data_IF_056136104273
#
_entry.id   IF_056136104273
#
_cell.length_a   1.000
_cell.length_b   1.000
_cell.length_c   1.000
_cell.angle_alpha   90.00
_cell.angle_beta   90.00
_cell.angle_gamma   90.00
#
_symmetry.space_group_name_H-M   'P 1'
#
loop_
_entity.id
_entity.type
_entity.pdbx_description
1 polymer ?
#
# COMPACT_ATOMS: atom_id res chain seq x y z
N UNK A 1 -12.36 -32.05 32.99
CA UNK A 1 -13.39 -30.98 32.30
C UNK A 1 -14.25 -32.02 31.57
N UNK A 2 -15.34 -32.43 31.15
CA UNK A 2 -16.21 -32.73 30.47
C UNK A 2 -16.03 -32.29 28.79
N UNK A 3 -14.50 -32.77 28.10
CA UNK A 3 -14.29 -32.37 26.72
C UNK A 3 -15.30 -32.57 25.95
N UNK A 4 -16.02 -33.40 25.83
CA UNK A 4 -16.92 -34.01 25.04
C UNK A 4 -18.31 -33.35 24.62
N UNK A 5 -18.97 -32.63 26.12
CA UNK A 5 -19.93 -31.90 26.12
C UNK A 5 -19.19 -30.56 25.69
N UNK A 6 -18.83 -30.04 25.86
CA UNK A 6 -18.18 -28.31 25.76
C UNK A 6 -17.70 -28.61 24.00
N UNK A 7 -17.32 -29.30 23.55
CA UNK A 7 -17.07 -29.71 22.20
C UNK A 7 -18.23 -29.59 21.38
N UNK A 8 -18.96 -30.36 21.85
CA UNK A 8 -20.60 -30.44 21.04
C UNK A 8 -21.23 -29.52 21.76
N UNK A 9 -21.33 -28.71 22.23
CA UNK A 9 -22.00 -27.15 22.30
C UNK A 9 -21.72 -26.14 21.16
N UNK A 10 -19.95 -26.25 21.41
CA UNK A 10 -18.86 -25.59 20.28
C UNK A 10 -19.88 -25.79 19.33
N UNK A 11 -19.98 -26.94 19.21
CA UNK A 11 -20.29 -27.26 17.52
C UNK A 11 -21.67 -27.08 17.27
N UNK A 12 -22.98 -27.02 18.08
CA UNK A 12 -24.31 -26.55 18.02
C UNK A 12 -24.19 -25.24 17.71
N UNK A 13 -23.48 -24.45 18.84
CA UNK A 13 -23.07 -22.64 18.61
C UNK A 13 -22.82 -22.36 17.01
N UNK A 14 -21.56 -22.89 16.43
CA UNK A 14 -21.19 -22.93 15.18
C UNK A 14 -22.28 -23.26 14.10
N UNK A 15 -23.00 -24.40 14.64
CA UNK A 15 -24.13 -24.43 13.26
C UNK A 15 -25.06 -23.63 12.77
N UNK A 16 -25.69 -23.40 14.34
CA UNK A 16 -26.68 -22.64 14.56
C UNK A 16 -25.93 -20.74 13.39
N UNK A 17 -24.99 -20.40 14.08
CA UNK A 17 -24.15 -19.37 13.70
C UNK A 17 -23.92 -19.18 12.20
N UNK A 18 -23.85 -20.47 11.76
CA UNK A 18 -23.72 -20.16 10.10
C UNK A 18 -24.72 -20.97 9.36
N UNK A 19 -26.09 -21.26 10.17
CA UNK A 19 -26.89 -21.38 9.40
C UNK A 19 -27.61 -20.83 8.02
N UNK A 20 -27.48 -19.66 8.30
CA UNK A 20 -28.16 -18.66 6.98
C UNK A 20 -27.12 -18.33 6.03
N UNK A 21 -25.57 -18.94 6.64
CA UNK A 21 -24.48 -18.41 5.39
C UNK A 21 -24.02 -19.52 4.71
N UNK A 22 -25.06 -20.98 5.27
CA UNK A 22 -24.40 -21.98 5.00
C UNK A 22 -22.94 -22.62 4.69
N UNK A 23 -22.52 -21.86 5.21
CA UNK A 23 -20.42 -22.25 5.25
C UNK A 23 -20.33 -23.07 6.22
N UNK A 24 -20.94 -23.39 6.58
CA UNK A 24 -20.72 -24.67 7.53
C UNK A 24 -21.09 -25.95 7.19
N UNK A 25 -20.01 -27.07 7.27
CA UNK A 25 -20.40 -28.23 6.76
C UNK A 25 -19.54 -29.42 7.44
N UNK A 26 -20.39 -29.92 8.22
CA UNK A 26 -20.13 -31.40 9.46
C UNK A 26 -19.35 -32.26 8.56
N UNK A 27 -18.08 -33.13 8.97
CA UNK A 27 -18.18 -33.83 8.09
C UNK A 27 -17.69 -35.41 8.98
N UNK A 28 -17.37 -34.99 10.14
CA UNK A 28 -17.44 -36.31 11.26
C UNK A 28 -17.76 -35.77 12.42
N UNK A 29 -18.18 -36.50 13.71
CA UNK A 29 -18.36 -36.12 14.64
C UNK A 29 -17.25 -34.81 15.65
N UNK A 30 -15.86 -34.99 15.16
CA UNK A 30 -15.04 -34.62 15.79
C UNK A 30 -14.48 -33.49 14.61
N UNK A 31 -14.51 -33.49 13.47
CA UNK A 31 -14.26 -32.74 12.43
C UNK A 31 -15.21 -32.04 11.80
N UNK A 32 -15.29 -31.17 11.08
CA UNK A 32 -16.49 -29.97 10.18
C UNK A 32 -14.98 -29.07 9.47
N UNK A 33 -15.83 -28.30 8.36
CA UNK A 33 -14.91 -27.44 7.43
C UNK A 33 -15.79 -26.42 7.54
N UNK A 34 -15.18 -24.55 7.60
CA UNK A 34 -15.92 -23.76 7.26
C UNK A 34 -15.25 -23.07 6.16
N UNK A 35 -16.38 -22.70 5.29
CA UNK A 35 -16.13 -21.78 4.26
C UNK A 35 -15.68 -20.37 4.84
N UNK A 36 -14.79 -19.92 3.84
CA UNK A 36 -14.83 -18.30 4.50
C UNK A 36 -14.07 -17.80 2.70
N UNK A 37 -14.97 -16.86 2.70
CA UNK A 37 -14.83 -15.90 1.36
C UNK A 37 -14.50 -14.21 1.40
N UNK A 38 -13.92 -14.22 0.00
CA UNK A 38 -13.13 -12.23 0.67
C UNK A 38 -14.26 -11.90 -0.54
N UNK A 39 -15.25 -11.09 -0.83
CA UNK A 39 -15.58 -10.72 -2.24
C UNK A 39 -14.66 -9.73 -3.20
N UNK A 40 -14.21 -8.83 -2.66
CA UNK A 40 -13.20 -7.68 -2.40
C UNK A 40 -12.22 -8.35 -3.32
N UNK A 41 -11.69 -9.06 -2.58
CA UNK A 41 -9.82 -10.19 -3.17
C UNK A 41 -10.18 -11.02 -4.25
N UNK A 42 -11.73 -11.56 -4.44
CA UNK A 42 -12.53 -12.41 -5.17
C UNK A 42 -11.46 -13.81 -4.48
N UNK A 43 -11.41 -13.95 -3.21
CA UNK A 43 -10.84 -14.97 -2.61
C UNK A 43 -11.68 -15.71 -1.42
N UNK A 44 -11.44 -17.64 -1.99
CA UNK A 44 -12.26 -17.89 -1.15
C UNK A 44 -11.49 -19.19 -1.04
N UNK A 45 -11.39 -20.03 0.17
CA UNK A 45 -11.15 -20.98 0.79
C UNK A 45 -12.34 -22.03 2.06
N UNK A 46 -11.48 -23.41 1.78
CA UNK A 46 -12.05 -23.75 3.15
C UNK A 46 -10.70 -24.30 4.47
N UNK A 47 -11.58 -23.97 5.92
CA UNK A 47 -10.71 -24.18 6.79
C UNK A 47 -11.28 -26.18 7.55
N UNK A 48 -10.82 -27.07 7.29
CA UNK A 48 -11.10 -28.09 7.95
C UNK A 48 -10.55 -28.02 9.65
N UNK A 49 -11.59 -28.12 10.70
CA UNK A 49 -11.05 -28.29 11.94
C UNK A 49 -11.44 -29.39 12.23
N UNK A 50 -10.61 -30.03 13.37
CA UNK A 50 -10.25 -31.35 13.83
C UNK A 50 -10.05 -30.97 15.67
N UNK A 51 -11.00 -31.17 16.49
CA UNK A 51 -11.19 -31.67 17.83
C UNK A 51 -10.12 -32.28 18.57
N UNK A 52 -9.29 -32.23 19.27
CA UNK A 52 -8.50 -32.78 19.82
C UNK A 52 -8.87 -33.20 21.07
N UNK A 53 -8.45 -34.35 21.55
CA UNK A 53 -9.33 -35.24 23.00
C UNK A 53 -9.31 -33.50 24.16
N UNK A 54 -8.35 -33.14 23.99
CA UNK A 54 -8.10 -32.18 24.91
C UNK A 54 -8.38 -30.74 24.83
N UNK A 55 -9.34 -30.73 23.70
CA UNK A 55 -9.99 -29.16 23.17
C UNK A 55 -10.62 -28.97 24.19
N UNK A 56 -11.11 -27.77 24.80
CA UNK A 56 -10.51 -26.32 24.26
C UNK A 56 -8.85 -25.90 25.09
N UNK A 57 -8.49 -27.08 25.90
CA UNK A 57 -7.01 -27.01 26.86
C UNK A 57 -5.68 -27.07 25.45
N UNK A 58 -6.02 -27.99 24.97
CA UNK A 58 -4.98 -28.26 23.77
C UNK A 58 -5.86 -27.90 22.59
N UNK A 59 -4.82 -26.64 21.51
CA UNK A 59 -5.01 -26.85 19.89
C UNK A 59 -6.05 -27.47 18.83
N UNK A 60 -6.55 -26.89 17.97
CA UNK A 60 -6.81 -28.01 17.36
C UNK A 60 -6.30 -28.27 16.21
N UNK A 61 -6.50 -29.71 15.29
CA UNK A 61 -5.92 -29.94 14.14
C UNK A 61 -6.43 -28.81 13.07
N UNK A 62 -5.94 -28.32 12.26
CA UNK A 62 -6.67 -27.42 11.35
C UNK A 62 -5.83 -27.37 10.01
N UNK A 63 -6.65 -27.64 9.00
CA UNK A 63 -5.77 -27.74 7.73
C UNK A 63 -6.44 -26.72 6.44
N UNK A 64 -5.96 -25.65 5.72
CA UNK A 64 -6.61 -25.16 4.88
C UNK A 64 -6.62 -25.72 3.14
N UNK A 65 -7.97 -25.96 2.36
CA UNK A 65 -8.07 -26.83 1.18
C UNK A 65 -9.07 -25.97 0.50
N UNK A 66 -8.98 -26.07 -0.63
CA UNK A 66 -9.75 -25.35 -1.76
C UNK A 66 -9.18 -24.07 -2.09
N UNK A 67 -8.38 -23.65 -2.15
CA UNK A 67 -7.36 -22.54 -2.33
C UNK A 67 -8.02 -21.82 -3.49
N UNK A 68 -8.55 -21.56 -3.83
CA UNK A 68 -9.10 -20.02 -4.87
C UNK A 68 -8.83 -18.58 -4.51
N UNK A 69 -7.26 -18.33 -5.39
CA UNK A 69 -6.50 -16.70 -5.74
C UNK A 69 -5.63 -15.90 -4.04
N UNK A 70 -5.68 -17.32 -3.39
CA UNK A 70 -4.47 -16.88 -2.42
C UNK A 70 -3.33 -16.98 -2.95
N UNK A 71 -2.67 -16.23 -2.82
CA UNK A 71 -0.78 -16.34 -2.86
C UNK A 71 0.02 -17.22 -1.81
N UNK A 72 0.96 -17.72 -2.11
CA UNK A 72 2.04 -18.55 -0.90
C UNK A 72 1.91 -17.26 0.22
N UNK A 73 2.37 -16.41 -0.38
CA UNK A 73 2.59 -15.48 1.18
C UNK A 73 1.31 -15.27 1.80
N UNK A 74 0.01 -14.81 1.13
CA UNK A 74 -1.00 -15.12 2.08
C UNK A 74 -1.74 -15.89 3.27
N UNK A 75 -1.36 -17.38 2.55
CA UNK A 75 -1.51 -18.55 3.15
C UNK A 75 -0.61 -18.10 4.43
N UNK A 76 0.54 -18.59 4.27
CA UNK A 76 1.57 -18.30 5.49
C UNK A 76 1.21 -17.52 6.45
N UNK A 77 0.72 -16.04 6.24
CA UNK A 77 0.27 -15.03 7.54
C UNK A 77 -0.92 -15.45 7.70
N UNK A 78 -1.90 -15.81 7.41
CA UNK A 78 -2.92 -16.88 7.87
C UNK A 78 -2.87 -17.91 8.64
N UNK A 79 -1.69 -18.65 8.26
CA UNK A 79 -1.22 -19.42 9.18
C UNK A 79 -0.66 -18.97 10.56
N UNK A 80 0.06 -17.82 10.39
CA UNK A 80 0.37 -16.89 11.77
C UNK A 80 -0.75 -16.19 12.12
N UNK A 81 -1.86 -16.05 11.63
CA UNK A 81 -2.57 -15.06 12.43
C UNK A 81 -3.46 -16.44 13.24
N UNK A 82 -3.95 -18.28 12.61
CA UNK A 82 -4.17 -18.65 13.44
C UNK A 82 -3.58 -19.38 14.48
N UNK A 83 -2.03 -19.22 14.50
CA UNK A 83 -1.30 -19.57 15.49
C UNK A 83 -1.47 -18.99 16.78
N UNK A 84 -1.56 -17.85 16.24
CA UNK A 84 -1.37 -16.15 17.03
C UNK A 84 -2.83 -16.36 18.04
N UNK A 85 -4.09 -16.68 17.30
CA UNK A 85 -4.85 -16.79 17.57
C UNK A 85 -5.34 -18.08 18.83
N UNK A 86 -4.80 -18.88 18.21
CA UNK A 86 -4.56 -20.30 19.37
C UNK A 86 -3.88 -20.40 20.33
N UNK A 87 -2.62 -19.45 20.34
CA UNK A 87 -2.00 -18.94 21.52
C UNK A 87 -2.91 -18.19 22.65
N UNK A 88 -3.32 -17.21 22.29
CA UNK A 88 -4.42 -16.29 22.81
C UNK A 88 -5.64 -16.79 23.32
N UNK A 89 -6.13 -17.56 22.94
CA UNK A 89 -7.71 -18.68 23.32
C UNK A 89 -7.54 -20.09 23.85
N UNK A 90 -6.33 -20.28 24.23
CA UNK A 90 -6.15 -21.56 24.93
C UNK A 90 -6.80 -21.62 26.30
N UNK A 91 -7.65 -22.96 26.45
CA UNK A 91 -8.68 -23.05 27.95
C UNK A 91 -9.79 -22.86 27.24
N UNK A 92 -10.20 -22.14 26.17
CA UNK A 92 -11.83 -21.51 25.62
C UNK A 92 -11.77 -22.01 24.53
N UNK A 93 -13.42 -22.04 23.99
CA UNK A 93 -13.72 -22.56 22.42
C UNK A 93 -12.99 -21.65 21.62
N UNK A 94 -12.27 -21.63 20.61
CA UNK A 94 -11.23 -20.59 19.86
C UNK A 94 -11.71 -20.88 18.54
N UNK A 95 -12.60 -21.58 17.76
CA UNK A 95 -13.23 -21.81 16.85
C UNK A 95 -13.44 -20.21 15.98
N UNK A 96 -14.55 -19.59 16.48
CA UNK A 96 -15.48 -18.68 15.90
C UNK A 96 -14.11 -17.73 15.76
N UNK A 97 -13.47 -17.71 17.18
CA UNK A 97 -12.12 -16.59 16.89
C UNK A 97 -11.33 -16.43 15.70
N UNK A 98 -10.67 -17.52 15.51
CA UNK A 98 -9.92 -18.11 14.25
C UNK A 98 -10.81 -17.35 12.96
N UNK A 99 -11.74 -18.29 12.94
CA UNK A 99 -12.60 -17.63 12.13
C UNK A 99 -12.64 -16.05 11.70
N UNK A 100 -12.97 -15.45 12.69
CA UNK A 100 -13.70 -14.15 12.57
C UNK A 100 -12.53 -13.33 12.28
N UNK A 101 -10.83 -13.70 13.07
CA UNK A 101 -9.73 -13.23 13.14
C UNK A 101 -9.31 -13.02 11.24
N UNK A 102 -9.77 -14.46 10.98
CA UNK A 102 -9.25 -14.92 9.43
C UNK A 102 -9.84 -13.73 8.63
N UNK A 103 -11.54 -13.79 8.41
CA UNK A 103 -12.10 -12.46 8.27
C UNK A 103 -11.73 -11.01 8.35
N UNK A 104 -11.51 -10.80 9.39
CA UNK A 104 -11.02 -9.55 9.51
C UNK A 104 -9.70 -9.24 8.97
N UNK A 105 -8.52 -10.15 9.04
CA UNK A 105 -7.47 -9.59 8.36
C UNK A 105 -7.48 -9.94 6.81
N UNK A 106 -8.46 -10.99 6.26
CA UNK A 106 -8.61 -10.78 4.78
C UNK A 106 -9.40 -9.68 4.61
N UNK A 107 -10.17 -8.86 4.93
CA UNK A 107 -11.28 -7.65 4.50
C UNK A 107 -9.99 -6.42 5.17
N UNK A 108 -9.35 -6.48 5.30
CA UNK A 108 -8.28 -5.38 5.62
C UNK A 108 -7.28 -5.24 4.27
N UNK A 109 -7.15 -3.95 4.14
CA UNK A 109 -6.29 -3.84 3.33
C UNK A 109 -5.13 -3.85 3.90
N UNK A 110 -4.13 -4.99 3.88
CA UNK A 110 -3.03 -4.76 4.41
C UNK A 110 -2.05 -4.07 2.87
N UNK A 111 -2.11 -2.69 3.22
CA UNK A 111 -1.12 -2.29 2.37
C UNK A 111 0.38 -2.84 3.16
N UNK A 112 0.85 -3.36 1.85
CA UNK A 112 1.98 -4.57 1.57
C UNK A 112 3.12 -2.96 1.95
N UNK A 113 3.64 -3.20 2.94
CA UNK A 113 4.79 -1.79 3.41
C UNK A 113 5.27 -1.56 2.20
N UNK A 114 5.32 -0.63 1.83
CA UNK A 114 5.93 -0.45 0.88
C UNK A 114 7.62 -0.33 0.52
N UNK A 115 8.55 -0.68 -0.02
CA UNK A 115 9.83 -0.63 -0.29
C UNK A 115 10.36 0.30 1.16
N UNK A 116 9.64 1.57 0.86
CA UNK A 116 9.97 2.78 1.87
C UNK A 116 10.12 2.35 3.14
N UNK A 117 8.69 2.00 3.94
CA UNK A 117 8.91 1.32 5.03
C UNK A 117 9.71 0.08 5.60
N UNK A 118 10.19 -0.60 5.09
CA UNK A 118 11.12 -1.26 4.96
C UNK A 118 12.47 -0.81 5.28
N UNK A 119 12.74 0.35 4.12
CA UNK A 119 14.29 0.98 4.29
C UNK A 119 14.22 2.10 5.52
N UNK A 120 12.61 2.74 5.95
CA UNK A 120 12.81 3.35 7.45
C UNK A 120 13.02 2.43 8.61
N UNK A 121 12.62 1.20 8.64
CA UNK A 121 12.06 0.37 10.20
C UNK A 121 13.87 -0.13 10.17
N UNK A 122 14.86 0.03 8.74
CA UNK A 122 16.05 -0.44 9.21
C UNK A 122 17.58 0.57 9.30
N UNK A 123 16.78 1.58 9.71
CA UNK A 123 17.50 3.02 10.57
C UNK A 123 18.03 2.64 11.88
N UNK A 124 18.76 2.39 12.44
CA UNK A 124 19.30 2.19 13.83
C UNK A 124 18.76 3.68 14.59
N UNK A 125 17.42 3.54 15.15
CA UNK A 125 16.74 4.82 15.95
C UNK A 125 18.81 4.99 16.75
N UNK A 126 19.10 5.97 16.99
CA UNK A 126 20.06 6.63 17.09
C UNK A 126 19.38 7.01 18.64
N UNK A 127 19.52 6.25 19.52
CA UNK A 127 19.23 7.02 21.64
C UNK A 127 18.77 8.20 21.67
N UNK A 128 17.59 8.08 21.49
CA UNK A 128 17.27 9.29 22.75
C UNK A 128 16.71 8.74 23.58
N UNK A 129 17.32 8.24 24.63
CA UNK A 129 16.66 7.81 25.80
C UNK A 129 16.55 8.86 26.69
N UNK A 130 16.09 9.56 27.87
CA UNK A 130 16.18 10.32 28.91
C UNK A 130 15.58 11.79 28.23
N UNK A 131 14.44 12.28 29.02
CA UNK A 131 13.86 11.83 30.53
C UNK A 131 12.40 12.75 30.50
N UNK A 132 11.67 12.14 31.24
CA UNK A 132 10.00 13.14 31.99
C UNK A 132 8.93 12.69 31.28
N UNK A 133 7.44 11.85 32.21
CA UNK A 133 6.26 12.42 32.22
C UNK A 133 6.24 14.02 32.02
N UNK A 134 5.23 13.91 31.48
CA UNK A 134 3.73 14.56 31.86
C UNK A 134 2.73 14.49 30.23
N UNK A 135 1.69 14.63 30.74
CA UNK A 135 0.47 14.65 30.11
C UNK A 135 0.38 15.84 28.82
N UNK A 136 -0.72 15.30 28.12
CA UNK A 136 -1.92 16.04 27.23
C UNK A 136 -1.55 16.56 25.91
N UNK A 137 -2.37 16.72 25.21
CA UNK A 137 -2.57 17.78 24.39
C UNK A 137 -2.01 18.36 23.41
N UNK A 138 -1.66 18.63 22.00
CA UNK A 138 -1.83 19.97 21.69
C UNK A 138 -1.26 19.68 19.72
N UNK A 139 -2.00 19.40 18.83
CA UNK A 139 -2.26 19.00 17.39
C UNK A 139 -2.06 20.80 16.95
N UNK A 140 -0.77 20.94 17.10
CA UNK A 140 -0.15 22.60 16.23
C UNK A 140 1.28 22.34 15.80
N UNK A 141 2.42 21.72 15.99
CA UNK A 141 3.34 21.72 15.96
C UNK A 141 4.71 21.39 14.63
N UNK A 142 3.62 21.20 13.97
CA UNK A 142 4.29 20.07 13.03
C UNK A 142 5.01 21.05 11.46
N UNK A 143 4.58 22.39 11.54
CA UNK A 143 4.50 23.40 10.45
C UNK A 143 5.87 23.92 10.42
N UNK A 144 6.56 24.24 11.67
CA UNK A 144 8.18 24.95 11.70
C UNK A 144 8.86 23.87 11.83
N UNK A 145 9.10 22.29 11.32
CA UNK A 145 9.70 21.66 11.38
C UNK A 145 10.70 21.65 9.88
N UNK A 146 10.00 22.06 8.62
CA UNK A 146 10.36 22.01 7.40
C UNK A 146 10.95 23.01 7.28
N UNK A 147 10.65 24.36 7.53
CA UNK A 147 12.08 25.60 7.35
C UNK A 147 13.49 25.04 7.92
N UNK A 148 13.49 24.17 8.87
CA UNK A 148 14.90 24.11 9.45
C UNK A 148 15.23 23.24 8.70
N UNK A 149 15.43 22.45 8.06
CA UNK A 149 15.85 20.84 8.08
C UNK A 149 17.20 21.06 7.02
N UNK A 150 17.59 22.29 6.52
CA UNK A 150 18.79 22.70 5.62
C UNK A 150 19.87 23.03 7.22
N UNK A 151 19.10 23.49 8.10
CA UNK A 151 20.08 24.57 8.85
C UNK A 151 21.10 22.89 9.65
N UNK A 152 20.29 21.81 9.79
CA UNK A 152 20.65 21.16 10.74
C UNK A 152 21.60 19.66 9.65
N UNK A 153 21.65 20.46 8.66
CA UNK A 153 22.58 19.36 7.73
C UNK A 153 23.97 19.71 8.03
N UNK A 154 24.87 18.57 8.57
CA UNK A 154 26.39 19.16 8.78
C UNK A 154 26.90 19.32 7.07
N UNK A 155 27.39 20.76 6.95
CA UNK A 155 28.28 21.13 5.80
C UNK A 155 29.13 20.08 5.68
N UNK A 156 29.32 19.56 4.49
CA UNK A 156 30.64 19.03 3.53
C UNK A 156 31.70 19.62 3.75
N UNK A 157 32.22 18.91 3.88
CA UNK A 157 33.75 19.09 4.92
C UNK A 157 34.59 20.12 3.30
N UNK A 158 35.36 21.05 4.12
CA UNK A 158 36.00 21.80 2.94
C UNK A 158 36.30 21.64 1.63
N UNK A 159 37.26 20.34 1.85
CA UNK A 159 38.39 19.41 0.81
C UNK A 159 37.26 19.13 -0.35
N UNK A 160 35.78 18.89 -0.14
CA UNK A 160 34.85 18.09 -0.48
C UNK A 160 34.26 19.38 -1.48
N UNK A 161 34.14 20.77 -1.16
CA UNK A 161 33.37 21.68 -1.72
C UNK A 161 33.58 22.45 -2.98
N UNK A 162 32.87 22.04 -4.04
CA UNK A 162 33.28 23.04 -5.24
C UNK A 162 33.08 24.44 -5.29
N UNK A 163 34.62 24.46 -5.76
CA UNK A 163 34.97 25.78 -5.63
C UNK A 163 34.30 26.59 -6.96
N UNK A 164 34.05 27.78 -6.65
CA UNK A 164 33.25 28.33 -7.70
C UNK A 164 34.01 28.38 -9.29
N UNK A 165 35.66 28.38 -9.25
CA UNK A 165 36.27 28.28 -10.39
C UNK A 165 35.93 26.64 -10.69
N UNK A 166 35.90 25.93 -10.33
CA UNK A 166 35.26 24.88 -10.58
C UNK A 166 33.80 24.23 -11.09
N UNK A 167 32.97 25.08 -10.03
CA UNK A 167 31.46 25.16 -10.81
C UNK A 167 31.39 25.74 -12.23
N UNK A 168 32.11 26.73 -12.37
CA UNK A 168 32.13 27.65 -13.81
C UNK A 168 32.83 26.33 -14.91
N UNK A 169 33.54 25.76 -14.74
CA UNK A 169 33.81 24.83 -15.44
C UNK A 169 33.33 23.96 -15.79
N UNK A 170 32.44 23.54 -14.79
CA UNK A 170 31.37 22.47 -14.90
C UNK A 170 30.25 23.10 -15.89
N UNK A 171 29.49 24.01 -15.10
CA UNK A 171 28.68 24.78 -15.76
C UNK A 171 28.89 25.22 -17.52
N UNK A 172 30.25 25.23 -17.68
CA UNK A 172 30.30 25.66 -19.02
C UNK A 172 30.32 24.52 -19.95
N UNK A 173 31.22 23.32 -19.13
CA UNK A 173 30.91 22.28 -20.09
C UNK A 173 29.66 21.62 -19.97
N UNK A 174 28.98 21.55 -19.13
CA UNK A 174 27.29 21.44 -18.72
C UNK A 174 26.55 21.90 -20.12
N UNK A 175 26.85 22.88 -20.10
CA UNK A 175 26.30 23.87 -21.66
C UNK A 175 26.05 23.76 -22.41
N UNK A 176 28.15 23.16 -22.93
CA UNK A 176 28.21 22.85 -24.14
C UNK A 176 27.76 21.78 -24.46
N UNK A 177 27.40 20.64 -23.68
CA UNK A 177 27.09 19.07 -24.01
C UNK A 177 25.63 19.62 -23.93
N UNK A 178 24.69 20.20 -23.61
CA UNK A 178 23.17 20.52 -23.83
C UNK A 178 23.15 21.15 -25.01
N UNK A 179 24.07 22.31 -25.69
CA UNK A 179 23.74 22.81 -26.69
C UNK A 179 24.37 21.76 -28.00
N UNK A 180 25.26 21.11 -27.67
CA UNK A 180 25.39 20.10 -29.08
C UNK A 180 24.62 19.34 -28.89
N UNK A 181 23.96 18.87 -27.46
CA UNK A 181 22.57 18.04 -27.70
C UNK A 181 21.31 18.09 -28.18
N UNK A 182 20.52 19.66 -28.19
CA UNK A 182 19.88 20.62 -28.80
C UNK A 182 20.64 20.39 -30.21
N UNK A 183 21.60 21.07 -30.53
CA UNK A 183 22.17 20.82 -32.12
C UNK A 183 22.13 19.45 -33.51
N UNK A 184 22.25 18.29 -31.81
CA UNK A 184 21.58 17.35 -32.86
C UNK A 184 20.57 16.94 -33.04
N UNK A 185 19.79 17.41 -32.08
CA UNK A 185 18.26 17.04 -32.42
C UNK A 185 17.35 18.43 -32.93
N UNK A 186 18.05 18.97 -33.50
CA UNK A 186 17.18 20.07 -34.42
C UNK A 186 17.73 19.65 -35.70
N UNK A 187 18.41 18.78 -36.09
CA UNK A 187 18.48 18.39 -37.50
C UNK A 187 17.81 16.95 -37.76
N UNK A 188 17.26 16.16 -36.60
CA UNK A 188 16.11 15.69 -37.55
C UNK A 188 14.82 15.72 -37.65
N UNK A 189 14.26 15.71 -38.72
CA UNK A 189 13.18 15.96 -39.24
C UNK A 189 11.73 16.19 -38.59
N UNK A 190 11.81 15.78 -37.55
CA UNK A 190 10.63 15.76 -36.23
C UNK A 190 10.95 16.24 -35.24
N UNK A 191 10.32 17.44 -35.00
CA UNK A 191 10.02 18.66 -33.72
C UNK A 191 9.68 18.22 -32.85
N UNK A 192 10.17 18.03 -31.33
CA UNK A 192 9.81 17.28 -30.41
C UNK A 192 8.58 18.54 -30.00
N UNK A 193 7.52 17.70 -29.11
CA UNK A 193 6.24 17.90 -28.28
C UNK A 193 6.37 19.34 -27.68
N UNK A 194 7.51 19.37 -27.25
CA UNK A 194 8.05 20.74 -26.60
C UNK A 194 8.32 22.13 -27.69
N UNK A 195 8.97 21.62 -28.91
CA UNK A 195 8.74 22.40 -30.33
C UNK A 195 7.81 22.98 -30.74
N UNK A 196 7.04 21.69 -31.01
CA UNK A 196 5.44 21.81 -31.65
C UNK A 196 4.60 23.23 -31.30
N UNK A 197 4.73 23.38 -28.92
CA UNK A 197 4.58 24.20 -28.62
C UNK A 197 4.57 25.41 -28.09
N UNK A 198 5.83 25.48 -28.70
CA UNK A 198 6.88 26.91 -28.49
C UNK A 198 6.37 27.46 -29.90
N UNK A 199 6.69 26.87 -31.05
CA UNK A 199 6.68 27.46 -32.19
C UNK A 199 5.48 28.14 -32.24
N UNK A 200 3.98 27.95 -31.63
CA UNK A 200 2.63 28.68 -32.07
C UNK A 200 2.70 29.15 -30.49
N UNK A 201 3.76 29.31 -30.07
CA UNK A 201 3.55 30.90 -29.07
C UNK A 201 4.27 31.79 -29.57
N UNK A 202 3.41 32.63 -30.44
CA UNK A 202 3.52 34.37 -30.96
C UNK A 202 5.03 34.89 -29.80
N UNK A 203 5.88 35.52 -30.40
CA UNK A 203 7.03 35.96 -30.04
C UNK A 203 6.69 37.04 -29.24
N UNK A 204 6.79 37.03 -27.83
CA UNK A 204 6.64 37.98 -26.82
C UNK A 204 7.45 39.27 -26.77
N UNK A 205 8.17 39.28 -27.94
CA UNK A 205 9.46 40.37 -28.06
C UNK A 205 8.99 41.08 -29.61
N UNK A 206 7.46 40.73 -30.27
CA UNK A 206 7.15 42.07 -31.55
C UNK A 206 6.55 42.91 -31.09
N UNK A 207 7.17 44.39 -31.05
CA UNK A 207 6.33 45.79 -30.35
C UNK A 207 5.09 45.94 -31.29
N UNK A 208 4.24 45.33 -32.44
CA UNK A 208 3.34 46.07 -33.20
C UNK A 208 2.25 45.00 -32.71
N UNK A 209 2.21 43.72 -32.03
CA UNK A 209 1.14 43.35 -31.43
C UNK A 209 0.21 43.91 -30.98
N UNK A 210 -1.17 44.72 -31.76
CA UNK A 210 -2.46 45.01 -31.77
C UNK A 210 -3.34 44.32 -30.86
N UNK A 211 -3.57 44.67 -29.97
CA UNK A 211 -4.80 44.01 -29.21
C UNK A 211 -6.16 44.15 -29.64
N UNK A 212 -6.02 42.78 -30.77
CA UNK A 212 -7.47 42.11 -30.72
C UNK A 212 -7.86 40.72 -29.78
N UNK A 213 -9.26 41.30 -29.56
CA UNK A 213 -9.79 40.45 -28.62
C UNK A 213 -9.43 38.86 -28.73
N UNK A 214 -9.19 38.64 -27.14
CA UNK A 214 -9.05 37.13 -27.22
C UNK A 214 -10.43 36.29 -27.31
N UNK A 215 -11.24 35.83 -28.45
CA UNK A 215 -11.55 34.57 -29.17
C UNK A 215 -11.63 33.11 -28.37
N UNK A 216 -12.14 33.17 -27.28
CA UNK A 216 -12.11 31.78 -26.54
C UNK A 216 -12.66 30.56 -27.34
N UNK A 217 -13.17 30.94 -28.62
CA UNK A 217 -14.07 29.66 -29.17
C UNK A 217 -13.71 29.59 -30.43
N UNK A 218 -13.13 28.74 -30.85
CA UNK A 218 -12.59 28.30 -32.43
C UNK A 218 -13.25 26.93 -33.05
N UNK A 219 -15.06 27.77 -33.32
CA UNK A 219 -15.59 26.95 -33.80
C UNK A 219 -15.80 25.82 -34.77
N UNK A 220 -14.74 26.71 -35.34
CA UNK A 220 -14.47 25.81 -36.53
C UNK A 220 -13.77 24.65 -36.47
N UNK A 221 -13.03 24.27 -35.44
CA UNK A 221 -12.62 22.83 -34.90
C UNK A 221 -13.48 21.64 -34.74
N UNK A 222 -15.16 21.85 -34.98
CA UNK A 222 -16.14 21.06 -34.79
C UNK A 222 -16.96 20.84 -35.55
N UNK A 223 -16.90 21.28 -36.73
CA UNK A 223 -17.38 21.51 -37.87
C UNK A 223 -17.71 20.21 -38.73
N UNK A 224 -17.08 19.37 -38.62
CA UNK A 224 -16.61 18.18 -39.16
C UNK A 224 -17.06 17.03 -38.64
N UNK A 225 -17.68 17.01 -37.70
CA UNK A 225 -18.32 15.66 -37.42
C UNK A 225 -19.73 15.51 -37.89
N UNK A 226 -19.87 15.12 -39.10
CA UNK A 226 -21.08 14.42 -39.95
C UNK A 226 -21.55 13.02 -39.16
N UNK A 227 -22.78 13.82 -38.16
CA UNK A 227 -23.18 12.86 -37.89
C UNK A 227 -24.89 12.15 -38.55
N UNK A 228 -24.55 11.55 -39.62
CA UNK A 228 -25.30 10.99 -40.52
C UNK A 228 -26.11 9.91 -40.14
N UNK A 229 -27.56 9.62 -39.38
CA UNK A 229 -27.96 8.72 -39.56
C UNK A 229 -29.05 8.79 -41.11
#
# INVERSE_FOLDING_TARGET
MDYKAEQQSEKESLSLLYECTNEYISLCDNSFKIYIDNKLKKISFYIIFEYTEKYPDEAPLYKIVDVKNLSISLIKNVENQIQETIENNLGYSMIYNIVENIRTYLSEDIEEKSMYDEMIERQPKSNKINDSDNSSDDNEKDLDNYENVLELKELCEEKYRVSEEEFEAWRKEFYKDIFLQMKKNNNSENPTGRELFEKEKISILDPEFDEGEPKWSNEELFCDIDLDD
#
